data_IF_384514907928
#
_entry.id   IF_384514907928
#
_cell.length_a   1.000
_cell.length_b   1.000
_cell.length_c   1.000
_cell.angle_alpha   90.00
_cell.angle_beta   90.00
_cell.angle_gamma   90.00
#
_symmetry.space_group_name_H-M   'P 1'
#
loop_
_entity.id
_entity.type
_entity.pdbx_description
1 polymer ?
#
# COMPACT_ATOMS: atom_id res chain seq x y z
N UNK A 1 -17.19 -15.99 13.84
CA UNK A 1 -17.81 -14.98 12.97
C UNK A 1 -17.25 -14.13 13.49
N UNK A 2 -16.25 -13.09 12.44
CA UNK A 2 -16.13 -11.77 13.30
C UNK A 2 -17.52 -10.87 12.47
N UNK A 3 -17.77 -9.86 13.53
CA UNK A 3 -18.80 -8.64 12.95
C UNK A 3 -18.21 -8.11 12.12
N UNK A 4 -18.52 -7.44 11.60
CA UNK A 4 -18.89 -6.14 10.39
C UNK A 4 -17.59 -5.01 10.83
N UNK A 5 -17.76 -5.08 12.20
CA UNK A 5 -16.50 -3.91 12.30
C UNK A 5 -15.23 -4.85 12.56
N UNK A 6 -15.07 -5.58 13.17
CA UNK A 6 -13.97 -6.57 13.10
C UNK A 6 -13.44 -7.11 11.51
N UNK A 7 -14.21 -6.93 10.74
CA UNK A 7 -13.78 -7.02 9.20
C UNK A 7 -13.10 -5.65 8.56
N UNK A 8 -14.02 -4.52 9.07
CA UNK A 8 -13.41 -3.52 8.70
C UNK A 8 -11.83 -3.12 9.18
N UNK A 9 -11.57 -3.75 10.53
CA UNK A 9 -10.79 -3.09 10.88
C UNK A 9 -9.49 -3.81 10.18
N UNK A 10 -10.13 -5.29 9.99
CA UNK A 10 -8.73 -6.19 9.00
C UNK A 10 -8.39 -5.48 7.97
N UNK A 11 -9.53 -5.16 7.07
CA UNK A 11 -8.95 -5.10 5.41
C UNK A 11 -8.48 -3.49 5.84
N UNK A 12 -8.48 -2.46 6.82
CA UNK A 12 -7.67 -1.39 7.34
C UNK A 12 -6.25 -2.17 7.53
N UNK A 13 -5.76 -2.70 8.39
CA UNK A 13 -4.85 -3.22 9.02
C UNK A 13 -4.46 -3.69 7.49
N UNK A 14 -4.73 -4.95 6.66
CA UNK A 14 -4.02 -5.58 5.67
C UNK A 14 -3.96 -3.96 4.34
N UNK A 15 -4.97 -3.28 4.27
CA UNK A 15 -4.17 -2.09 3.68
C UNK A 15 -2.92 -0.99 3.91
N UNK A 16 -2.84 -0.87 5.00
CA UNK A 16 -1.65 -0.48 5.76
C UNK A 16 -0.48 -1.43 5.46
N UNK A 17 -0.14 -2.74 6.26
CA UNK A 17 0.96 -3.10 5.42
C UNK A 17 1.00 -3.02 4.05
N UNK A 18 0.06 -3.37 3.10
CA UNK A 18 0.03 -3.15 1.59
C UNK A 18 1.08 -1.56 1.30
N UNK A 19 0.39 -1.17 1.84
CA UNK A 19 0.81 0.80 1.53
C UNK A 19 2.63 0.97 2.21
N UNK A 20 2.76 0.46 3.40
CA UNK A 20 4.00 0.43 4.04
C UNK A 20 4.80 -0.50 3.25
N UNK A 21 4.59 -1.34 2.73
CA UNK A 21 5.53 -2.62 1.92
C UNK A 21 5.72 -1.83 0.44
N UNK A 22 4.68 -1.36 -0.11
CA UNK A 22 5.16 -0.45 -1.54
C UNK A 22 5.77 0.64 -1.11
N UNK A 23 5.25 1.31 -0.45
CA UNK A 23 6.80 2.31 0.09
C UNK A 23 7.57 1.97 0.18
N UNK A 24 8.11 1.12 0.58
CA UNK A 24 9.55 0.46 1.31
C UNK A 24 10.24 0.37 0.05
N UNK A 25 9.71 -0.41 -1.01
CA UNK A 25 10.15 -0.90 -2.08
C UNK A 25 10.19 0.04 -3.38
N UNK A 26 9.28 1.12 -3.10
CA UNK A 26 9.69 2.62 -4.11
C UNK A 26 10.80 3.08 -3.85
N UNK A 27 10.71 3.60 -2.25
CA UNK A 27 11.51 4.56 -1.59
C UNK A 27 12.80 3.84 -1.66
N UNK A 28 12.88 3.06 -0.60
CA UNK A 28 14.07 2.62 -0.28
C UNK A 28 15.19 1.16 -0.76
N UNK A 29 14.31 0.84 -2.21
CA UNK A 29 14.63 -0.03 -2.85
C UNK A 29 14.60 0.18 -4.55
N UNK A 30 14.23 1.28 -4.63
CA UNK A 30 14.24 1.95 -5.77
C UNK A 30 13.53 1.22 -6.95
N UNK A 31 12.31 0.23 -6.47
CA UNK A 31 11.78 -0.05 -7.51
C UNK A 31 10.93 0.69 -8.77
N UNK A 32 10.71 0.52 -9.59
CA UNK A 32 9.78 1.24 -10.52
C UNK A 32 8.39 1.16 -9.88
N UNK A 33 7.12 1.94 -10.15
CA UNK A 33 5.79 1.36 -9.73
C UNK A 33 5.33 0.34 -10.83
N UNK A 34 5.91 0.23 -12.29
CA UNK A 34 5.66 -1.15 -12.74
C UNK A 34 6.49 -2.34 -12.36
N UNK A 35 7.58 -2.09 -11.53
CA UNK A 35 7.82 -3.50 -10.95
C UNK A 35 6.73 -3.68 -9.86
N UNK A 36 6.81 -2.86 -9.17
CA UNK A 36 5.99 -3.20 -7.70
C UNK A 36 4.28 -3.83 -8.55
N UNK A 37 4.18 -3.08 -9.49
CA UNK A 37 2.53 -3.44 -9.92
C UNK A 37 2.42 -5.25 -10.52
N UNK A 38 3.81 -5.39 -11.09
CA UNK A 38 4.12 -6.63 -11.62
C UNK A 38 4.12 -7.71 -10.35
N UNK A 39 5.03 -7.48 -9.38
CA UNK A 39 5.21 -7.71 -7.67
C UNK A 39 4.16 -8.41 -7.30
N UNK A 40 3.16 -7.52 -6.98
CA UNK A 40 1.50 -7.43 -6.27
C UNK A 40 0.90 -8.09 -6.91
N UNK A 41 0.72 -7.96 -8.86
CA UNK A 41 -0.21 -8.39 -9.57
C UNK A 41 -1.60 -7.15 -9.05
N UNK A 42 -0.66 -5.99 -9.55
CA UNK A 42 -1.56 -5.20 -9.49
C UNK A 42 -1.71 -4.10 -10.37
N UNK A 43 -2.60 -3.02 -10.84
CA UNK A 43 -1.87 -2.24 -11.80
C UNK A 43 -1.39 -1.13 -11.32
N UNK A 44 -0.54 -1.14 -12.65
CA UNK A 44 0.50 0.46 -12.57
C UNK A 44 -0.20 1.86 -11.57
N UNK A 45 -1.73 1.77 -12.07
CA UNK A 45 -2.22 2.66 -11.11
C UNK A 45 -2.93 3.00 -10.00
N UNK A 46 -2.77 1.59 -9.39
CA UNK A 46 -3.12 1.28 -8.06
C UNK A 46 -1.80 1.38 -7.28
N UNK A 47 -0.85 1.43 -7.66
CA UNK A 47 0.38 1.43 -7.12
C UNK A 47 0.47 3.27 -7.22
N UNK A 48 0.50 3.93 -7.97
CA UNK A 48 0.16 5.68 -7.88
C UNK A 48 -0.50 5.23 -6.81
N UNK A 49 -1.87 5.10 -6.73
CA UNK A 49 -2.54 5.73 -5.74
C UNK A 49 -2.55 5.13 -4.15
N UNK A 50 -1.86 4.06 -4.24
CA UNK A 50 -1.31 3.65 -2.87
C UNK A 50 -0.37 4.50 -2.66
N UNK A 51 0.44 4.72 -3.50
CA UNK A 51 1.92 5.71 -2.60
C UNK A 51 1.27 7.32 -2.63
N UNK A 52 0.27 7.38 -3.17
CA UNK A 52 -0.43 8.89 -2.92
C UNK A 52 -1.00 8.51 -1.78
N UNK A 53 -2.08 7.88 -1.72
CA UNK A 53 -2.32 7.66 0.21
C UNK A 53 -1.71 7.78 1.16
N UNK A 54 -0.42 6.64 0.81
CA UNK A 54 0.34 6.98 2.28
C UNK A 54 1.15 8.13 2.34
N UNK A 55 1.28 9.00 1.48
CA UNK A 55 1.82 10.17 1.27
C UNK A 55 0.70 10.75 2.17
N UNK A 56 -0.28 11.07 1.81
CA UNK A 56 -1.53 11.84 2.52
C UNK A 56 -1.54 11.52 4.08
N UNK A 57 -1.96 10.19 4.20
CA UNK A 57 -1.85 9.35 5.84
C UNK A 57 -1.04 9.83 6.91
N UNK A 58 0.33 10.21 5.77
CA UNK A 58 1.59 10.30 6.76
C UNK A 58 2.08 9.01 6.91
N UNK A 59 1.91 8.09 6.61
CA UNK A 59 2.79 6.51 6.47
C UNK A 59 4.06 6.95 5.64
N UNK A 60 4.57 7.71 5.35
CA UNK A 60 5.46 8.14 4.69
C UNK A 60 6.35 9.38 5.54
N UNK A 61 7.22 8.98 6.19
CA UNK A 61 8.31 10.59 6.85
C UNK A 61 9.46 10.87 6.02
N UNK A 62 9.32 11.86 5.84
CA UNK A 62 10.66 11.90 5.23
C UNK A 62 11.37 13.76 5.85
#
# INVERSE_FOLDING_TARGET
MLSPEEVLELRKAQQLELLAEVCSLYYEQEMTQAEIAEKFFISRSRVSRLLTMAREEGVISF
#
